data_IF_257592169984
#
_entry.id   IF_257592169984
#
_cell.length_a   1.000
_cell.length_b   1.000
_cell.length_c   1.000
_cell.angle_alpha   90.00
_cell.angle_beta   90.00
_cell.angle_gamma   90.00
#
_symmetry.space_group_name_H-M   'P 1'
#
loop_
_entity.id
_entity.type
_entity.pdbx_description
1 polymer ?
#
# COMPACT_ATOMS: atom_id res chain seq x y z
N UNK A 1 23.22 24.18 12.16
CA UNK A 1 23.01 23.34 12.79
C UNK A 1 23.37 21.84 12.30
N UNK A 2 24.02 21.04 13.29
CA UNK A 2 24.44 20.17 13.37
C UNK A 2 23.47 18.61 13.18
N UNK A 3 24.16 17.55 12.26
CA UNK A 3 22.87 16.60 12.47
C UNK A 3 23.53 15.87 13.80
N UNK A 4 22.45 15.54 14.49
CA UNK A 4 22.22 14.96 15.54
C UNK A 4 21.89 13.49 15.13
N UNK A 5 23.36 12.49 15.67
CA UNK A 5 23.59 11.08 15.49
C UNK A 5 23.04 10.39 16.61
N UNK A 6 22.01 9.81 16.89
CA UNK A 6 21.68 8.84 17.95
C UNK A 6 21.35 7.63 17.44
N UNK A 7 22.48 6.86 18.73
CA UNK A 7 21.72 5.04 18.50
C UNK A 7 21.06 4.46 19.03
N UNK A 8 20.56 5.16 19.47
CA UNK A 8 19.25 4.35 20.46
C UNK A 8 18.43 5.52 20.83
N UNK A 9 16.93 5.57 20.70
CA UNK A 9 16.15 6.64 21.28
C UNK A 9 15.15 6.39 22.18
N UNK A 10 14.93 5.60 23.31
CA UNK A 10 13.54 5.22 23.97
C UNK A 10 12.92 6.08 24.88
N UNK A 11 11.41 6.40 24.34
CA UNK A 11 10.73 7.55 25.50
C UNK A 11 9.46 6.08 25.18
N UNK A 12 8.94 6.38 27.36
CA UNK A 12 7.97 5.76 27.31
C UNK A 12 6.97 6.79 27.10
N UNK A 13 6.43 8.05 26.26
CA UNK A 13 5.40 9.14 26.66
C UNK A 13 5.75 9.93 25.03
N UNK A 14 5.50 11.22 25.45
CA UNK A 14 5.87 11.59 23.99
C UNK A 14 6.96 12.76 23.69
N UNK A 15 7.76 12.56 22.58
CA UNK A 15 8.92 13.11 22.17
C UNK A 15 8.59 14.38 21.08
N UNK A 16 8.78 15.32 20.85
CA UNK A 16 9.11 16.15 20.16
C UNK A 16 10.98 16.77 19.52
N UNK A 17 11.59 16.53 18.53
CA UNK A 17 12.51 16.63 18.28
C UNK A 17 12.53 18.35 17.38
N UNK A 18 13.71 18.60 17.37
CA UNK A 18 13.84 19.49 16.15
C UNK A 18 14.84 19.34 15.03
N UNK A 19 14.45 20.15 14.13
CA UNK A 19 15.48 19.43 13.03
C UNK A 19 15.67 18.15 12.55
N UNK A 20 16.24 17.79 10.97
CA UNK A 20 16.55 16.85 10.62
C UNK A 20 17.27 15.62 11.60
N UNK A 21 17.03 14.68 11.63
CA UNK A 21 17.45 13.42 12.75
C UNK A 21 18.12 12.55 12.16
N UNK A 22 19.09 11.97 13.10
CA UNK A 22 19.99 10.28 12.17
C UNK A 22 19.64 9.55 13.21
N UNK A 23 19.25 8.32 13.41
CA UNK A 23 19.52 7.59 14.63
C UNK A 23 19.35 5.79 13.78
N UNK A 24 19.64 5.35 14.57
CA UNK A 24 20.17 3.67 14.62
C UNK A 24 18.33 2.88 14.97
N UNK A 25 17.63 2.86 15.93
CA UNK A 25 16.54 2.97 16.72
C UNK A 25 16.38 4.10 17.49
N UNK A 26 14.99 4.24 17.05
CA UNK A 26 13.75 5.00 18.02
C UNK A 26 12.34 3.76 18.04
N UNK A 27 12.63 3.96 19.27
CA UNK A 27 11.34 3.26 20.40
C UNK A 27 10.43 4.65 20.72
N UNK A 28 9.21 4.38 20.56
CA UNK A 28 8.45 5.20 21.39
C UNK A 28 7.06 4.89 21.62
N UNK A 29 6.72 4.62 22.86
CA UNK A 29 5.19 3.98 23.10
C UNK A 29 3.98 5.11 23.11
N UNK A 30 4.32 6.29 23.37
CA UNK A 30 3.27 7.01 23.15
C UNK A 30 3.49 8.16 21.45
N UNK A 31 3.65 9.52 21.72
CA UNK A 31 3.70 10.65 20.34
C UNK A 31 5.41 10.71 20.05
N UNK A 32 5.64 10.41 18.53
CA UNK A 32 6.66 10.39 18.61
C UNK A 32 7.00 12.04 17.47
N UNK A 33 6.74 13.22 17.45
CA UNK A 33 7.40 14.22 16.42
C UNK A 33 8.82 14.49 16.18
N UNK A 34 9.20 14.49 15.17
CA UNK A 34 10.18 15.41 14.68
C UNK A 34 10.02 16.63 13.41
N UNK A 35 10.29 18.07 13.78
CA UNK A 35 10.25 19.19 12.42
C UNK A 35 11.21 18.96 11.65
N UNK A 36 11.33 17.94 10.77
CA UNK A 36 12.15 17.84 9.81
C UNK A 36 12.28 15.71 9.20
N UNK A 37 13.82 16.12 8.18
CA UNK A 37 13.79 14.87 7.64
C UNK A 37 14.16 14.36 8.93
N UNK A 38 13.56 12.62 8.50
CA UNK A 38 14.09 11.62 9.47
C UNK A 38 14.93 9.99 8.80
N UNK A 39 16.06 9.81 9.14
CA UNK A 39 16.62 8.52 8.72
C UNK A 39 17.53 7.78 9.96
N UNK A 40 16.44 6.95 9.57
CA UNK A 40 16.53 5.95 11.24
C UNK A 40 16.51 4.25 10.40
N UNK A 41 17.35 3.29 10.89
CA UNK A 41 17.33 2.00 10.32
C UNK A 41 16.10 1.54 11.06
N UNK A 42 15.72 1.80 12.13
CA UNK A 42 14.53 0.56 12.55
C UNK A 42 13.55 1.94 13.47
N UNK A 43 11.98 2.38 13.13
CA UNK A 43 11.37 2.82 13.70
C UNK A 43 10.02 2.00 14.19
N UNK A 44 9.82 2.33 15.58
CA UNK A 44 8.97 1.61 15.77
C UNK A 44 8.05 2.95 17.20
N UNK A 45 6.64 2.79 16.95
CA UNK A 45 5.69 3.97 17.43
C UNK A 45 4.84 3.14 17.80
N UNK A 46 4.43 3.02 19.07
CA UNK A 46 2.94 2.74 19.41
C UNK A 46 1.93 3.38 19.15
N UNK A 47 2.06 4.95 19.26
CA UNK A 47 0.82 5.39 19.19
C UNK A 47 1.06 6.77 17.78
N UNK A 48 1.26 7.92 18.06
CA UNK A 48 1.76 8.82 16.88
C UNK A 48 2.56 9.08 16.30
N UNK A 49 3.05 8.91 15.11
CA UNK A 49 4.27 9.19 14.30
C UNK A 49 3.73 10.28 13.57
N UNK A 50 4.72 11.65 13.58
CA UNK A 50 4.77 12.56 13.11
C UNK A 50 6.19 13.39 12.33
N UNK A 51 5.76 13.33 11.09
CA UNK A 51 7.11 13.68 10.82
C UNK A 51 7.22 14.86 9.70
N UNK A 52 7.79 16.20 9.46
CA UNK A 52 7.73 16.80 8.73
C UNK A 52 8.71 17.21 7.80
N UNK A 53 8.98 16.24 7.03
CA UNK A 53 9.96 15.93 6.52
C UNK A 53 9.54 14.79 5.82
N UNK A 54 10.80 14.13 4.89
CA UNK A 54 10.99 12.99 4.43
C UNK A 54 11.30 11.54 5.58
N UNK A 55 10.93 10.70 5.26
CA UNK A 55 11.44 9.78 5.74
C UNK A 55 12.12 8.49 5.34
N UNK A 56 13.57 8.23 5.63
CA UNK A 56 14.08 7.19 5.09
C UNK A 56 14.49 6.36 6.58
N UNK A 57 14.06 5.01 6.13
CA UNK A 57 13.89 3.81 7.03
C UNK A 57 14.20 2.65 5.95
N UNK A 58 15.14 1.59 7.12
CA UNK A 58 14.97 0.33 6.85
C UNK A 58 13.67 -0.52 7.36
N UNK A 59 13.03 -0.41 8.49
CA UNK A 59 12.02 -0.97 9.21
C UNK A 59 10.87 0.51 9.42
N UNK A 60 10.02 0.21 9.75
CA UNK A 60 8.71 1.20 10.30
C UNK A 60 7.75 0.40 10.56
N UNK A 61 7.55 0.75 12.09
CA UNK A 61 5.82 -0.30 12.29
C UNK A 61 5.60 0.90 13.21
N UNK A 62 4.17 1.41 13.15
CA UNK A 62 3.43 2.05 13.47
C UNK A 62 1.87 1.16 14.27
N UNK A 63 1.82 0.83 15.55
CA UNK A 63 0.46 0.55 15.95
C UNK A 63 -0.26 1.75 16.19
N UNK A 64 -0.53 2.72 16.21
CA UNK A 64 -1.28 3.46 15.51
C UNK A 64 -1.21 4.26 14.02
N UNK A 65 -1.23 5.55 14.26
CA UNK A 65 -1.41 6.16 13.11
C UNK A 65 0.19 7.22 12.95
N UNK A 66 0.09 7.27 11.40
CA UNK A 66 2.04 7.81 11.37
C UNK A 66 1.15 8.71 9.80
N UNK A 67 2.16 10.11 10.57
CA UNK A 67 1.57 11.37 9.56
C UNK A 67 3.53 11.89 9.12
N UNK A 68 3.39 11.98 7.10
CA UNK A 68 4.42 12.56 6.72
C UNK A 68 4.32 13.83 6.04
N UNK A 69 4.85 14.33 5.85
CA UNK A 69 4.77 15.59 4.92
C UNK A 69 5.11 15.43 3.38
N UNK A 70 5.88 15.15 4.07
CA UNK A 70 6.72 14.45 2.52
C UNK A 70 6.74 12.72 1.74
N UNK A 71 7.61 12.66 1.27
CA UNK A 71 7.60 11.12 0.59
C UNK A 71 8.85 10.21 1.39
N UNK A 72 8.14 8.86 1.73
CA UNK A 72 8.69 7.52 2.29
C UNK A 72 9.72 6.69 1.97
N UNK A 73 10.27 6.96 2.37
CA UNK A 73 11.26 5.33 1.66
C UNK A 73 11.56 4.27 2.69
N UNK A 74 11.20 3.15 3.02
CA UNK A 74 12.03 2.28 3.43
C UNK A 74 12.23 1.16 2.83
N UNK A 75 13.42 0.84 2.85
CA UNK A 75 14.22 -0.55 2.23
C UNK A 75 13.22 -1.94 2.42
N UNK A 76 12.92 -2.10 4.19
CA UNK A 76 12.10 -3.81 4.41
C UNK A 76 10.76 -3.47 3.96
N UNK A 77 10.46 -3.35 5.32
CA UNK A 77 8.75 -3.07 5.73
C UNK A 77 8.62 -1.78 6.34
N UNK A 78 7.30 -1.37 6.26
CA UNK A 78 6.14 -0.31 6.21
C UNK A 78 4.95 -1.06 6.42
N UNK A 79 5.27 -1.12 8.35
CA UNK A 79 4.05 -1.57 8.74
C UNK A 79 2.84 -0.51 9.39
N UNK A 80 1.74 -0.24 9.40
CA UNK A 80 0.77 0.74 10.56
C UNK A 80 -0.26 -0.49 10.41
N UNK A 81 -0.73 0.16 11.92
CA UNK A 81 -2.30 -0.74 12.12
C UNK A 81 -3.17 0.19 12.03
N UNK A 82 -3.40 1.14 12.26
CA UNK A 82 -3.99 2.07 12.06
C UNK A 82 -4.16 3.33 10.84
N UNK A 83 -3.94 4.14 10.85
CA UNK A 83 -3.82 5.12 9.39
C UNK A 83 -2.65 5.96 9.67
N UNK A 84 -1.86 5.54 7.92
CA UNK A 84 -1.07 6.38 7.13
C UNK A 84 -1.29 7.76 6.57
N UNK A 85 -0.84 8.52 6.73
CA UNK A 85 -0.98 10.18 5.87
C UNK A 85 0.68 10.19 5.37
N UNK A 86 0.42 10.63 3.94
CA UNK A 86 1.70 10.39 3.60
C UNK A 86 1.62 11.38 1.91
N UNK A 87 2.25 12.49 2.30
CA UNK A 87 2.39 13.64 1.66
C UNK A 87 2.62 14.00 -0.01
N UNK A 88 3.75 12.79 -0.01
CA UNK A 88 4.53 12.48 -1.35
C UNK A 88 4.15 10.67 -1.62
N UNK A 89 5.03 10.29 -2.12
CA UNK A 89 5.12 8.83 -2.77
C UNK A 89 5.44 7.34 -1.77
N UNK A 90 5.36 7.05 -1.45
CA UNK A 90 5.58 5.91 -0.79
C UNK A 90 6.46 4.45 -1.21
N UNK A 91 7.41 4.49 -1.03
CA UNK A 91 8.31 3.57 -1.70
C UNK A 91 8.98 2.18 -0.44
N UNK A 92 8.79 0.81 -0.51
CA UNK A 92 8.81 0.12 0.47
C UNK A 92 9.52 -1.29 -0.02
N UNK A 93 10.06 -2.56 0.29
CA UNK A 93 9.90 -3.87 -0.12
C UNK A 93 8.57 -4.59 0.40
N UNK A 94 8.16 -4.48 1.27
CA UNK A 94 6.50 -4.47 1.64
C UNK A 94 6.09 -3.37 2.57
N UNK A 95 4.87 -3.06 1.97
CA UNK A 95 3.62 -2.20 2.77
C UNK A 95 2.21 -2.83 3.59
N UNK A 96 2.06 -3.18 4.88
CA UNK A 96 0.88 -3.88 5.49
C UNK A 96 0.07 -3.04 5.93
N UNK A 97 -1.18 -2.38 5.71
CA UNK A 97 -1.39 -1.40 6.04
C UNK A 97 -3.14 -1.95 6.90
N UNK A 98 -3.40 -1.78 8.29
CA UNK A 98 -4.48 -2.62 8.89
C UNK A 98 -5.53 -1.89 8.44
N UNK A 99 -5.42 -0.48 8.59
CA UNK A 99 -6.73 0.89 8.79
C UNK A 99 -6.67 1.26 7.01
N UNK A 100 -6.24 2.89 7.51
CA UNK A 100 -6.19 3.52 6.01
C UNK A 100 -5.25 4.41 5.79
N UNK A 101 -4.82 4.40 4.35
CA UNK A 101 -3.74 4.91 3.91
C UNK A 101 -4.42 5.99 2.82
N UNK A 102 -3.56 7.02 2.84
CA UNK A 102 -3.28 8.11 1.93
C UNK A 102 -2.21 8.52 1.43
N UNK A 103 -2.12 8.44 0.22
CA UNK A 103 -0.57 8.87 -0.45
C UNK A 103 -0.87 9.35 -1.72
N UNK A 104 0.30 9.89 -2.44
CA UNK A 104 -0.03 10.31 -3.87
C UNK A 104 0.17 8.97 -4.70
N UNK A 105 1.55 8.06 -4.45
CA UNK A 105 2.03 6.71 -4.90
C UNK A 105 1.92 5.59 -4.20
N UNK A 106 2.01 4.46 -4.61
CA UNK A 106 2.94 3.63 -3.78
C UNK A 106 3.53 2.52 -4.71
N UNK A 107 4.48 2.68 -4.47
CA UNK A 107 5.48 1.42 -4.53
C UNK A 107 5.94 0.47 -3.91
N UNK A 108 6.05 -0.93 -3.99
CA UNK A 108 6.33 -2.03 -3.40
C UNK A 108 6.61 -3.28 -4.06
N UNK A 109 7.45 -3.95 -3.51
CA UNK A 109 7.32 -5.60 -3.98
C UNK A 109 5.99 -5.98 -3.76
N UNK A 110 5.49 -5.96 -2.31
CA UNK A 110 4.11 -6.63 -1.74
C UNK A 110 3.61 -5.63 -1.22
N UNK A 111 2.38 -5.53 -1.65
CA UNK A 111 1.23 -4.51 -0.83
C UNK A 111 0.12 -4.78 -0.17
N UNK A 112 -0.25 -5.23 1.16
CA UNK A 112 -1.53 -5.68 1.71
C UNK A 112 -1.83 -4.50 2.42
N UNK A 113 -3.56 -4.68 2.42
CA UNK A 113 -4.47 -3.03 2.64
C UNK A 113 -5.73 -4.56 3.62
N UNK A 114 -5.86 -3.91 4.74
CA UNK A 114 -7.03 -4.28 5.59
C UNK A 114 -7.85 -3.31 5.55
N UNK A 115 -8.07 -2.53 5.05
CA UNK A 115 -9.23 -0.91 5.33
C UNK A 115 -9.10 -0.32 3.95
N UNK A 116 -8.69 0.93 4.08
CA UNK A 116 -9.00 1.86 2.90
C UNK A 116 -7.91 2.67 2.54
N UNK A 117 -8.02 2.58 1.33
CA UNK A 117 -6.47 3.68 0.48
C UNK A 117 -7.47 4.66 -0.73
N UNK A 118 -6.76 5.43 -0.31
CA UNK A 118 -6.85 6.68 -1.37
C UNK A 118 -5.79 7.63 -1.42
N UNK A 119 -5.45 6.78 -2.89
CA UNK A 119 -4.22 6.86 -3.94
C UNK A 119 -4.69 7.03 -5.22
N UNK A 120 -3.44 7.84 -5.68
CA UNK A 120 -3.44 7.87 -7.36
C UNK A 120 -3.30 6.06 -7.96
N UNK A 121 -1.85 5.55 -7.65
CA UNK A 121 -1.83 4.02 -8.20
C UNK A 121 -1.11 3.39 -7.06
N UNK A 122 -0.92 2.03 -7.20
CA UNK A 122 -0.37 1.19 -6.35
C UNK A 122 -0.06 0.38 -7.28
N UNK A 123 1.29 0.42 -7.43
CA UNK A 123 2.31 -0.23 -8.29
C UNK A 123 2.99 -1.41 -7.16
N UNK A 124 3.06 -2.96 -7.56
CA UNK A 124 3.52 -3.52 -6.42
C UNK A 124 3.64 -4.99 -7.16
N UNK A 125 4.69 -6.04 -7.16
CA UNK A 125 4.62 -7.37 -7.83
C UNK A 125 3.69 -8.46 -7.45
N UNK A 126 3.27 -8.17 -5.74
CA UNK A 126 2.04 -8.99 -5.32
C UNK A 126 1.32 -7.87 -4.46
N UNK A 127 -0.15 -7.74 -5.10
CA UNK A 127 -1.44 -7.16 -4.19
C UNK A 127 -2.45 -8.06 -3.84
N UNK A 128 -2.60 -7.32 -2.22
CA UNK A 128 -3.76 -8.26 -1.44
C UNK A 128 -4.41 -7.36 -0.89
N UNK A 129 -5.21 -6.99 -1.32
CA UNK A 129 -6.68 -6.70 -0.93
C UNK A 129 -7.88 -7.12 0.16
N UNK A 130 -7.36 -7.04 1.36
CA UNK A 130 -8.54 -7.76 2.45
C UNK A 130 -9.65 -7.62 2.48
N UNK A 131 -10.58 -8.44 2.67
CA UNK A 131 -12.18 -8.60 2.81
C UNK A 131 -12.89 -7.27 3.52
N UNK A 132 -13.66 -7.06 2.75
CA UNK A 132 -13.99 -5.11 2.77
C UNK A 132 -13.63 -4.06 2.71
N UNK A 133 -12.29 -4.39 1.85
CA UNK A 133 -11.55 -2.85 2.06
C UNK A 133 -11.86 -2.37 1.12
N UNK A 134 -11.58 -0.94 1.24
CA UNK A 134 -11.94 -0.15 -0.18
C UNK A 134 -10.22 0.63 -0.83
N UNK A 135 -10.32 0.75 -2.35
CA UNK A 135 -9.39 1.05 -2.59
C UNK A 135 -9.73 2.34 -3.76
N UNK A 136 -9.53 3.87 -3.64
CA UNK A 136 -10.17 4.66 -4.48
C UNK A 136 -8.66 5.25 -5.29
N UNK A 137 -8.66 4.15 -6.41
CA UNK A 137 -7.59 4.86 -7.11
C UNK A 137 -6.87 3.23 -8.20
N UNK A 138 -5.80 3.21 -8.52
CA UNK A 138 -5.47 1.63 -9.72
C UNK A 138 -4.43 1.19 -8.74
N UNK A 139 -4.62 -0.03 -9.00
CA UNK A 139 -3.83 -1.11 -8.84
C UNK A 139 -3.22 -1.87 -9.97
N UNK A 140 -1.63 -1.25 -10.19
CA UNK A 140 -1.13 -2.34 -10.72
C UNK A 140 -0.16 -3.53 -10.42
N UNK A 141 0.05 -4.90 -10.29
CA UNK A 141 0.52 -6.02 -9.58
C UNK A 141 0.52 -6.93 -11.17
N UNK A 142 1.33 -7.98 -10.58
CA UNK A 142 1.80 -9.07 -11.13
C UNK A 142 0.67 -10.21 -10.89
N UNK A 143 0.71 -10.10 -9.38
CA UNK A 143 -0.29 -10.73 -8.93
C UNK A 143 -1.27 -10.31 -7.91
N UNK A 144 -2.59 -9.88 -8.61
CA UNK A 144 -3.56 -8.96 -7.21
C UNK A 144 -4.85 -10.15 -7.51
N UNK A 145 -5.02 -9.86 -5.88
CA UNK A 145 -6.18 -10.51 -5.01
C UNK A 145 -6.78 -9.30 -4.71
N UNK A 146 -8.18 -9.16 -5.38
CA UNK A 146 -9.10 -8.52 -4.81
C UNK A 146 -9.81 -9.42 -4.22
N UNK A 147 -10.01 -9.03 -2.71
CA UNK A 147 -10.35 -9.68 -1.57
C UNK A 147 -12.66 -9.81 -1.28
N UNK A 148 -12.70 -10.84 -0.75
CA UNK A 148 -14.23 -11.17 -0.54
C UNK A 148 -14.94 -9.83 0.22
N UNK A 149 -15.94 -8.98 -0.79
CA UNK A 149 -16.53 -7.67 -0.69
C UNK A 149 -15.71 -6.03 -0.77
N UNK A 150 -14.43 -6.59 -1.21
CA UNK A 150 -13.61 -5.28 -1.34
C UNK A 150 -14.13 -4.25 -2.51
N UNK A 151 -13.93 -3.08 -2.63
CA UNK A 151 -14.45 -1.95 -3.83
C UNK A 151 -13.05 -1.62 -4.28
N UNK A 152 -12.85 -1.68 -5.87
CA UNK A 152 -11.28 -1.08 -6.06
C UNK A 152 -11.78 -0.46 -7.17
N UNK A 153 -11.21 0.52 -7.93
CA UNK A 153 -11.62 1.27 -9.01
C UNK A 153 -10.81 0.89 -10.23
N UNK A 154 -10.09 0.45 -10.09
CA UNK A 154 -8.92 -0.08 -11.49
C UNK A 154 -8.18 -1.27 -10.79
N UNK A 155 -8.22 -2.42 -11.84
CA UNK A 155 -6.92 -3.21 -11.89
C UNK A 155 -6.26 -3.20 -13.05
N UNK A 156 -5.05 -3.72 -13.32
CA UNK A 156 -4.14 -4.17 -14.21
C UNK A 156 -3.26 -4.94 -13.59
N UNK A 157 -3.28 -6.05 -13.84
CA UNK A 157 -2.24 -7.42 -13.69
C UNK A 157 -2.01 -8.12 -15.28
N UNK A 158 -0.79 -9.36 -14.50
CA UNK A 158 -0.63 -10.69 -14.76
C UNK A 158 -1.88 -11.42 -14.77
N UNK A 159 -1.62 -12.33 -13.14
CA UNK A 159 -2.76 -12.99 -12.25
C UNK A 159 -3.90 -12.09 -11.62
N UNK A 160 -4.85 -11.94 -12.08
CA UNK A 160 -6.30 -11.18 -11.20
C UNK A 160 -7.43 -12.25 -10.69
N UNK A 161 -7.37 -12.17 -9.02
CA UNK A 161 -8.48 -12.54 -8.50
C UNK A 161 -9.58 -11.82 -8.11
N UNK A 162 -10.50 -11.58 -8.66
CA UNK A 162 -11.60 -10.94 -7.62
C UNK A 162 -12.67 -12.28 -7.07
N UNK A 163 -12.56 -11.75 -5.69
CA UNK A 163 -12.81 -12.68 -4.74
C UNK A 163 -14.92 -12.42 -4.84
N UNK A 164 -15.25 -13.71 -4.56
CA UNK A 164 -15.97 -13.54 -3.73
C UNK A 164 -17.46 -11.99 -3.48
N UNK A 165 -18.59 -11.62 -4.12
CA UNK A 165 -18.88 -10.47 -3.55
C UNK A 165 -17.77 -9.05 -3.91
N UNK A 166 -16.89 -9.27 -4.84
CA UNK A 166 -16.09 -8.24 -4.57
C UNK A 166 -17.00 -7.28 -6.39
N UNK A 167 -16.32 -6.14 -5.88
CA UNK A 167 -16.80 -4.86 -6.84
C UNK A 167 -15.35 -4.06 -7.36
N UNK A 168 -15.20 -4.52 -9.11
CA UNK A 168 -14.22 -3.43 -9.78
C UNK A 168 -15.00 -2.86 -10.82
N UNK A 169 -14.47 -1.45 -10.93
CA UNK A 169 -15.26 -1.39 -11.90
C UNK A 169 -14.40 -1.04 -13.28
N UNK A 170 -12.97 -1.51 -13.08
CA UNK A 170 -12.32 -2.04 -14.65
C UNK A 170 -11.34 -2.64 -13.97
N UNK A 171 -11.43 -4.18 -14.82
CA UNK A 171 -10.14 -5.35 -14.86
C UNK A 171 -9.08 -5.56 -16.29
N UNK A 172 -8.45 -5.23 -16.02
CA UNK A 172 -7.13 -5.76 -17.21
C UNK A 172 -6.10 -6.27 -16.75
N UNK A 173 -6.31 -7.92 -17.09
CA UNK A 173 -5.44 -9.28 -17.36
C UNK A 173 -4.80 -10.13 -18.18
N UNK A 174 -3.86 -10.26 -18.04
CA UNK A 174 -3.60 -11.59 -19.24
C UNK A 174 -4.47 -12.80 -18.47
N UNK A 175 -4.49 -12.93 -17.50
CA UNK A 175 -5.22 -14.17 -16.37
C UNK A 175 -6.47 -13.45 -15.79
N UNK A 176 -7.42 -13.80 -15.42
CA UNK A 176 -8.56 -13.41 -14.55
C UNK A 176 -9.71 -14.48 -14.30
N UNK A 177 -9.89 -14.38 -12.70
CA UNK A 177 -10.65 -14.78 -12.32
C UNK A 177 -11.62 -14.36 -11.24
N UNK A 178 -13.18 -14.74 -11.94
CA UNK A 178 -14.12 -13.54 -11.15
C UNK A 178 -14.84 -14.62 -10.10
N UNK A 179 -14.93 -14.59 -9.29
CA UNK A 179 -15.76 -15.57 -8.32
C UNK A 179 -17.04 -15.62 -8.29
N UNK A 180 -17.74 -16.11 -7.53
CA UNK A 180 -19.15 -15.97 -7.68
C UNK A 180 -20.00 -14.69 -6.71
N UNK A 181 -20.82 -14.08 -7.19
CA UNK A 181 -21.60 -12.36 -6.91
C UNK A 181 -20.31 -11.44 -7.00
N UNK A 182 -19.28 -11.90 -7.50
CA UNK A 182 -18.49 -10.45 -7.48
C UNK A 182 -18.80 -9.99 -8.79
N UNK A 183 -18.89 -8.44 -8.78
CA UNK A 183 -19.41 -7.54 -9.80
C UNK A 183 -18.02 -6.78 -10.82
N UNK A 184 -17.95 -6.95 -12.16
CA UNK A 184 -17.26 -6.43 -12.49
C UNK A 184 -17.73 -5.29 -14.01
N UNK A 185 -17.28 -4.30 -13.54
CA UNK A 185 -18.59 -3.09 -15.21
C UNK A 185 -17.67 -3.18 -16.53
N UNK A 186 -15.87 -3.32 -16.30
CA UNK A 186 -15.47 -3.40 -17.47
C UNK A 186 -14.14 -4.42 -17.26
N UNK A 187 -14.05 -5.70 -18.17
CA UNK A 187 -13.52 -6.49 -18.13
C UNK A 187 -12.54 -6.63 -19.29
N UNK A 188 -11.19 -7.01 -19.65
CA UNK A 188 -10.52 -6.48 -20.66
C UNK A 188 -9.51 -8.23 -19.97
N UNK A 189 -9.21 -8.81 -21.28
CA UNK A 189 -8.27 -10.30 -20.78
C UNK A 189 -7.88 -10.46 -21.98
N UNK A 190 -6.16 -10.52 -22.19
CA UNK A 190 -5.12 -11.40 -22.94
C UNK A 190 -5.56 -12.98 -23.41
N UNK A 191 -5.43 -13.66 -22.13
CA UNK A 191 -5.07 -15.22 -22.10
C UNK A 191 -6.58 -15.80 -21.80
N UNK A 192 -6.45 -15.94 -20.97
CA UNK A 192 -7.87 -16.86 -19.58
C UNK A 192 -8.71 -15.62 -19.07
N UNK A 193 -9.98 -15.69 -19.27
CA UNK A 193 -10.88 -15.39 -18.12
C UNK A 193 -12.48 -16.53 -17.71
N UNK A 194 -11.66 -16.62 -16.69
CA UNK A 194 -12.42 -17.60 -15.54
C UNK A 194 -13.38 -16.95 -14.68
N UNK A 195 -14.69 -16.75 -15.37
CA UNK A 195 -16.01 -15.91 -14.71
C UNK A 195 -17.04 -17.21 -14.18
N UNK A 196 -17.04 -17.03 -12.82
CA UNK A 196 -18.15 -17.76 -11.67
C UNK A 196 -20.04 -17.61 -12.96
N UNK A 197 -20.62 -18.69 -12.98
CA UNK A 197 -21.84 -18.34 -13.67
C UNK A 197 -22.71 -16.97 -12.88
N UNK A 198 -22.60 -17.41 -11.52
CA UNK A 198 -23.41 -15.90 -10.17
C UNK A 198 -22.63 -15.08 -10.47
N UNK A 199 -21.22 -14.91 -11.21
CA UNK A 199 -20.80 -13.30 -11.18
C UNK A 199 -21.42 -12.70 -11.93
N UNK A 200 -21.17 -11.36 -11.78
CA UNK A 200 -21.89 -10.27 -13.21
C UNK A 200 -20.49 -9.43 -13.16
N UNK A 201 -20.77 -9.72 -14.71
CA UNK A 201 -19.64 -8.69 -15.69
C UNK A 201 -20.24 -8.01 -16.94
N UNK A 202 -20.51 -6.71 -16.83
CA UNK A 202 -21.34 -6.01 -17.58
C UNK A 202 -20.54 -5.93 -19.15
N UNK A 203 -19.07 -6.33 -18.95
CA UNK A 203 -18.74 -6.31 -20.33
C UNK A 203 -17.05 -6.67 -20.48
N UNK A 204 -17.19 -7.91 -21.19
CA UNK A 204 -15.79 -8.65 -21.11
C UNK A 204 -15.28 -8.52 -22.60
N UNK A 205 -13.99 -8.57 -22.68
CA UNK A 205 -13.50 -7.92 -24.25
C UNK A 205 -12.30 -8.94 -24.27
N UNK A 206 -12.07 -9.72 -25.35
CA UNK A 206 -10.43 -10.11 -25.21
C UNK A 206 -9.99 -9.14 -26.11
N UNK A 207 -8.23 -8.64 -25.38
CA UNK A 207 -7.95 -7.94 -26.46
C UNK A 207 -6.02 -8.03 -26.49
N UNK A 208 -5.90 -8.02 -27.48
CA UNK A 208 -4.19 -8.54 -28.00
C UNK A 208 -3.39 -8.61 -26.80
N UNK A 209 -3.35 -7.21 -26.27
CA UNK A 209 -2.37 -6.92 -24.81
C UNK A 209 -3.03 -5.87 -23.73
N UNK A 210 -2.01 -5.94 -22.80
CA UNK A 210 -2.58 -4.78 -22.01
C UNK A 210 -2.31 -3.67 -22.06
N UNK A 211 -3.20 -2.31 -21.86
CA UNK A 211 -3.03 -1.16 -21.60
C UNK A 211 -1.62 -0.88 -21.46
N UNK A 212 -1.24 -1.42 -20.65
CA UNK A 212 0.69 -1.02 -19.84
C UNK A 212 0.96 -2.24 -19.67
N UNK A 213 2.22 -2.24 -19.72
CA UNK A 213 3.65 -2.80 -19.57
C UNK A 213 3.85 -2.91 -18.26
N UNK A 214 3.35 -4.66 -17.51
CA UNK A 214 3.97 -4.49 -16.39
C UNK A 214 5.72 -5.15 -16.15
N UNK A 215 6.51 -4.61 -15.90
CA UNK A 215 7.76 -5.43 -14.91
C UNK A 215 7.86 -6.50 -14.18
N UNK A 216 6.91 -7.60 -14.43
CA UNK A 216 6.99 -8.76 -13.67
C UNK A 216 7.92 -9.80 -14.54
N UNK A 217 9.38 -9.59 -13.79
CA UNK A 217 10.67 -10.66 -13.89
C UNK A 217 9.75 -11.96 -12.97
N UNK A 218 10.34 -13.03 -13.44
CA UNK A 218 10.28 -14.43 -13.38
C UNK A 218 9.95 -14.61 -11.75
N UNK A 219 8.64 -15.32 -11.07
CA UNK A 219 8.86 -15.60 -10.21
C UNK A 219 9.49 -16.52 -9.45
#
# INVERSE_FOLDING_TARGET
VGDVAIEELKVGGSIRLKGPLRARSIKAGGSFHVDGDLEVEQLEVGGLCRIDGDLKAREVIVGGSIKTSRSVVVEKLFKVGGSANIGGDLRAGEVRVGGSIEAKAIYAEIFKLGGRANIEKVEAKHVEIDRNSEVRGLVFGCRVVVGKGAEVKGVIGHDVVVEKDAEVDRVEALKVKVEKGAEVDELYYVQEAQIDKDAKVSKAIKVDKLSVELKCEEL
#
